data_IF_097595799540
#
_entry.id   IF_097595799540
#
_cell.length_a   1.000
_cell.length_b   1.000
_cell.length_c   1.000
_cell.angle_alpha   90.00
_cell.angle_beta   90.00
_cell.angle_gamma   90.00
#
_symmetry.space_group_name_H-M   'P 1'
#
loop_
_entity.id
_entity.type
_entity.pdbx_description
1 polymer ?
#
# COMPACT_ATOMS: atom_id res chain seq x y z
N UNK A 1 -12.94 -2.53 -12.60
CA UNK A 1 -11.63 -1.66 -13.31
C UNK A 1 -10.58 -2.50 -13.58
N UNK A 2 -10.38 -2.92 -14.76
CA UNK A 2 -8.98 -3.77 -15.02
C UNK A 2 -7.89 -3.27 -14.53
N UNK A 3 -7.15 -3.72 -13.53
CA UNK A 3 -5.51 -3.22 -13.35
C UNK A 3 -4.75 -4.10 -14.42
N UNK A 4 -3.61 -3.28 -14.69
CA UNK A 4 -2.54 -4.33 -15.63
C UNK A 4 -1.16 -4.80 -14.41
N UNK A 5 -1.16 -3.73 -13.72
CA UNK A 5 -0.21 -4.35 -12.57
C UNK A 5 -0.23 -5.43 -11.70
N UNK A 6 0.67 -6.17 -10.84
CA UNK A 6 0.40 -7.24 -10.24
C UNK A 6 -0.04 -6.89 -9.32
N UNK A 7 -1.29 -7.52 -8.93
CA UNK A 7 -1.77 -7.33 -7.58
C UNK A 7 -1.38 -7.70 -6.30
N UNK A 8 -1.88 -7.10 -5.37
CA UNK A 8 -1.73 -6.86 -4.36
C UNK A 8 -1.49 -8.29 -3.60
N UNK A 9 -0.93 -8.76 -2.60
CA UNK A 9 -0.29 -7.38 -1.50
C UNK A 9 1.04 -7.74 -1.76
N UNK A 10 1.93 -6.93 -2.07
CA UNK A 10 2.95 -6.88 -2.35
C UNK A 10 3.67 -6.77 -1.15
N UNK A 11 5.29 -7.61 -1.12
CA UNK A 11 5.52 -7.24 0.58
C UNK A 11 7.51 -7.22 0.10
N UNK A 12 8.14 -7.27 1.11
CA UNK A 12 9.06 -6.06 1.10
C UNK A 12 10.55 -7.53 1.92
N UNK A 13 11.93 -7.03 1.39
CA UNK A 13 12.55 -8.05 1.89
C UNK A 13 14.01 -6.88 1.94
N UNK A 14 14.32 -6.48 3.22
CA UNK A 14 15.36 -5.50 3.30
C UNK A 14 16.37 -6.65 3.65
N UNK A 15 17.91 -6.39 3.17
CA UNK A 15 19.37 -6.89 3.44
C UNK A 15 20.29 -5.83 2.99
N UNK A 16 22.21 -6.48 2.89
CA UNK A 16 22.47 -5.29 3.24
C UNK A 16 22.86 -4.78 1.84
N UNK A 17 22.14 -5.77 0.47
CA UNK A 17 22.86 -5.45 -0.55
C UNK A 17 21.72 -4.15 -0.90
N UNK A 18 20.24 -3.97 -0.51
CA UNK A 18 19.62 -3.25 -0.71
C UNK A 18 18.00 -3.71 -0.06
N UNK A 19 17.31 -3.50 -0.87
CA UNK A 19 15.59 -4.15 -0.85
C UNK A 19 15.00 -4.56 -1.56
N UNK A 20 14.04 -5.46 -2.15
CA UNK A 20 13.56 -6.34 -2.83
C UNK A 20 11.91 -6.03 -2.96
N UNK A 21 11.17 -5.00 -3.46
CA UNK A 21 9.76 -5.82 -3.32
C UNK A 21 8.72 -6.77 -4.08
N UNK A 22 8.25 -7.91 -3.57
CA UNK A 22 7.97 -8.96 -4.26
C UNK A 22 6.39 -8.88 -4.26
N UNK A 23 6.06 -10.11 -5.11
CA UNK A 23 4.76 -10.65 -4.70
C UNK A 23 4.77 -12.55 -4.49
N UNK A 24 4.54 -12.68 -3.46
CA UNK A 24 4.85 -13.95 -2.94
C UNK A 24 4.93 -14.94 -3.55
N UNK A 25 3.52 -14.90 -4.75
CA UNK A 25 3.75 -16.19 -5.72
C UNK A 25 4.06 -15.54 -7.08
N UNK A 26 4.33 -14.64 -7.38
CA UNK A 26 4.42 -13.18 -8.87
C UNK A 26 5.84 -13.54 -9.25
N UNK A 27 6.43 -12.95 -7.90
CA UNK A 27 8.12 -12.78 -8.28
C UNK A 27 8.32 -11.60 -7.71
N UNK A 28 9.70 -11.35 -8.24
CA UNK A 28 10.04 -9.53 -7.49
C UNK A 28 9.47 -8.68 -8.79
N UNK A 29 8.75 -7.89 -7.71
CA UNK A 29 8.38 -6.08 -8.44
C UNK A 29 9.04 -5.09 -9.00
N UNK A 30 10.36 -4.79 -7.62
CA UNK A 30 11.05 -3.86 -7.72
C UNK A 30 12.31 -4.48 -7.02
N UNK A 31 13.52 -3.86 -7.71
CA UNK A 31 15.07 -3.94 -6.27
C UNK A 31 15.14 -2.70 -6.55
N UNK A 32 15.44 -2.43 -5.06
CA UNK A 32 15.83 -0.80 -4.49
C UNK A 32 17.67 -1.06 -3.80
N UNK A 33 18.31 0.06 -4.51
CA UNK A 33 19.55 -0.34 -4.64
C UNK A 33 20.16 0.47 -2.86
N UNK A 34 20.76 -0.03 -2.03
CA UNK A 34 20.96 0.41 -1.22
C UNK A 34 21.91 1.89 -0.92
N UNK A 35 22.47 2.29 -2.41
CA UNK A 35 23.59 3.27 -2.84
C UNK A 35 22.46 4.60 -2.01
N UNK A 36 21.28 3.94 -1.69
CA UNK A 36 20.35 5.53 -0.80
C UNK A 36 20.06 5.16 0.61
N UNK A 37 20.50 5.45 1.60
CA UNK A 37 19.93 5.82 2.53
C UNK A 37 18.87 5.10 3.32
N UNK A 38 17.93 6.00 2.11
CA UNK A 38 16.50 5.47 2.57
C UNK A 38 15.97 4.47 1.59
N UNK A 39 16.52 3.47 1.32
CA UNK A 39 16.30 2.48 0.62
C UNK A 39 15.71 1.42 1.56
N UNK A 40 15.17 1.39 2.82
CA UNK A 40 14.33 0.55 3.11
C UNK A 40 12.72 1.38 3.71
N UNK A 41 12.83 2.83 3.87
CA UNK A 41 11.75 3.41 3.33
C UNK A 41 11.27 3.30 2.34
N UNK A 42 12.18 2.96 1.41
CA UNK A 42 11.73 3.48 -0.28
C UNK A 42 11.31 2.58 -0.28
N UNK A 43 11.31 1.18 0.04
CA UNK A 43 10.74 -0.49 -0.33
C UNK A 43 9.51 -0.25 -0.07
N UNK A 44 9.16 -0.14 1.62
CA UNK A 44 7.88 0.40 2.17
C UNK A 44 6.65 1.10 1.39
N UNK A 45 7.06 1.85 0.71
CA UNK A 45 6.34 2.66 0.79
C UNK A 45 5.81 2.03 -1.05
N UNK A 46 6.69 1.40 -1.71
CA UNK A 46 6.43 0.88 -2.83
C UNK A 46 5.61 -0.31 -2.00
N UNK A 47 5.83 -1.33 -1.43
CA UNK A 47 5.72 -2.46 -1.23
C UNK A 47 4.07 -2.18 -0.66
N UNK A 48 3.86 -0.71 -0.37
CA UNK A 48 2.20 -0.31 -0.25
C UNK A 48 1.23 0.29 -0.79
N UNK A 49 1.80 0.23 -1.97
CA UNK A 49 1.41 0.78 -3.32
C UNK A 49 0.17 0.52 -3.75
N UNK A 50 -0.32 -0.89 -3.60
CA UNK A 50 -1.63 -1.62 -3.96
C UNK A 50 -2.32 -1.71 -3.13
N UNK A 51 -2.01 -1.47 -1.64
CA UNK A 51 -2.84 -1.34 -0.50
C UNK A 51 -3.11 0.19 -0.58
N UNK A 52 -2.16 1.63 -0.69
CA UNK A 52 -2.27 2.45 -1.19
C UNK A 52 -3.55 2.54 -2.39
N UNK A 53 -3.28 2.46 -3.28
CA UNK A 53 -4.69 2.28 -4.17
C UNK A 53 -6.00 2.10 -3.97
N UNK A 54 -5.96 0.38 -3.62
CA UNK A 54 -7.26 -0.19 -3.29
C UNK A 54 -8.17 1.22 -1.63
N UNK A 55 -7.37 1.42 -1.23
CA UNK A 55 -8.09 2.41 0.00
C UNK A 55 -8.20 3.56 -0.78
N UNK A 56 -7.21 4.16 -1.62
CA UNK A 56 -8.16 5.54 -2.52
C UNK A 56 -9.40 5.27 -3.17
N UNK A 57 -9.43 4.28 -3.76
CA UNK A 57 -10.64 3.66 -4.58
C UNK A 57 -11.65 3.71 -3.93
N UNK A 58 -11.68 3.01 -2.34
CA UNK A 58 -12.90 2.91 -1.90
C UNK A 58 -12.96 4.33 -0.85
N UNK A 59 -12.37 4.81 -0.89
CA UNK A 59 -12.53 6.20 -0.37
C UNK A 59 -13.39 7.19 -1.42
N UNK A 60 -12.71 7.12 -3.02
CA UNK A 60 -13.69 7.53 -3.69
C UNK A 60 -15.14 7.46 -3.95
N UNK A 61 -15.37 6.40 -3.88
CA UNK A 61 -16.15 5.19 -4.39
C UNK A 61 -17.32 5.07 -3.04
N UNK A 62 -17.27 5.55 -1.90
CA UNK A 62 -17.70 5.53 -0.61
C UNK A 62 -18.78 6.78 -0.71
N UNK A 63 -20.03 6.19 -0.33
CA UNK A 63 -20.94 7.16 -0.02
C UNK A 63 -20.86 8.34 0.84
N UNK A 64 -20.88 9.91 0.68
CA UNK A 64 -20.98 10.48 1.31
C UNK A 64 -22.02 10.25 2.83
N UNK A 65 -21.29 10.66 3.87
CA UNK A 65 -22.44 10.13 5.03
C UNK A 65 -23.27 11.15 5.00
N UNK A 66 -23.61 12.24 4.56
CA UNK A 66 -24.78 13.25 4.49
C UNK A 66 -25.52 12.90 3.47
N UNK A 67 -25.30 12.04 2.72
CA UNK A 67 -26.33 11.25 1.28
C UNK A 67 -27.42 10.36 1.71
N UNK A 68 -26.07 9.14 2.95
CA UNK A 68 -27.15 7.77 3.36
C UNK A 68 -26.52 7.96 4.97
N UNK A 69 -27.64 6.84 5.15
CA UNK A 69 -27.55 6.46 6.73
C UNK A 69 -26.68 5.82 7.24
N UNK A 70 -26.40 4.98 6.36
CA UNK A 70 -24.88 3.96 6.50
C UNK A 70 -23.97 4.41 6.30
N UNK A 71 -23.13 4.99 7.47
CA UNK A 71 -21.67 5.07 7.01
C UNK A 71 -20.60 4.39 7.41
N UNK A 72 -20.87 3.18 7.39
CA UNK A 72 -19.68 1.81 7.34
C UNK A 72 -18.57 2.14 6.60
N UNK A 73 -19.79 2.15 5.25
CA UNK A 73 -18.34 1.79 4.19
C UNK A 73 -17.38 3.09 4.49
N UNK A 74 -17.87 4.28 4.36
CA UNK A 74 -16.77 5.25 4.79
C UNK A 74 -15.86 5.01 5.74
N UNK A 75 -16.95 4.60 7.00
CA UNK A 75 -15.49 4.43 7.91
C UNK A 75 -14.80 2.99 7.74
N UNK A 76 -14.76 2.28 7.09
CA UNK A 76 -14.39 1.22 6.62
C UNK A 76 -13.19 1.56 5.23
N UNK A 77 -13.30 2.85 4.42
CA UNK A 77 -12.51 3.03 3.94
C UNK A 77 -10.92 3.90 4.62
N UNK A 78 -12.00 4.51 5.34
CA UNK A 78 -10.78 5.64 6.00
C UNK A 78 -9.77 4.35 7.47
N UNK A 79 -10.41 3.49 7.32
CA UNK A 79 -9.80 2.85 8.48
C UNK A 79 -8.83 2.18 7.44
N UNK A 80 -8.91 1.55 6.46
CA UNK A 80 -8.12 0.96 5.59
C UNK A 80 -7.16 1.32 4.93
N UNK A 81 -6.99 2.81 5.11
CA UNK A 81 -6.56 3.90 4.27
C UNK A 81 -5.45 4.16 5.40
N UNK A 82 -5.48 4.46 6.34
CA UNK A 82 -4.89 4.29 7.95
C UNK A 82 -3.61 3.13 7.64
N UNK A 83 -4.68 1.90 7.67
CA UNK A 83 -3.69 1.08 7.31
C UNK A 83 -2.77 0.78 6.48
N UNK A 84 -3.26 1.10 5.32
CA UNK A 84 -2.40 1.34 4.17
C UNK A 84 -0.71 2.57 4.30
N UNK A 85 -1.28 3.44 4.62
CA UNK A 85 0.04 4.62 4.78
C UNK A 85 0.58 4.09 6.14
N UNK A 86 0.19 3.50 7.49
CA UNK A 86 0.87 2.52 8.51
C UNK A 86 1.78 1.41 7.74
N UNK A 87 1.55 0.66 6.28
CA UNK A 87 2.30 -0.26 6.14
C UNK A 87 3.64 0.50 4.89
N UNK A 88 2.73 2.19 4.55
CA UNK A 88 4.22 2.36 3.55
C UNK A 88 4.93 2.99 4.54
N UNK A 89 4.93 3.89 5.66
CA UNK A 89 5.58 4.60 6.39
C UNK A 89 6.33 3.09 8.00
N UNK A 90 6.08 1.80 7.79
CA UNK A 90 6.42 1.11 8.74
C UNK A 90 6.10 1.21 10.07
N UNK A 91 4.78 1.90 10.24
CA UNK A 91 3.81 1.98 11.63
C UNK A 91 4.39 3.22 12.19
N UNK A 92 5.19 3.74 11.84
CA UNK A 92 5.32 5.29 11.76
C UNK A 92 4.29 6.28 12.60
N UNK A 93 4.19 7.53 13.33
CA UNK A 93 3.26 8.45 12.74
C UNK A 93 3.84 9.35 11.90
#
# INVERSE_FOLDING_TARGET
MNTKHTPGPWEMNVGQDGAVVYHPDQGTIADIPMDLSAHPHNARLIAAAPDLLEALRELLNAPDPDEVEDATPRFRAVMKAHAAIAKATGGAR
#
